data_IF_638225749739
#
_entry.id   IF_638225749739
#
_cell.length_a   1.000
_cell.length_b   1.000
_cell.length_c   1.000
_cell.angle_alpha   90.00
_cell.angle_beta   90.00
_cell.angle_gamma   90.00
#
_symmetry.space_group_name_H-M   'P 1'
#
loop_
_entity.id
_entity.type
_entity.pdbx_description
1 polymer ?
#
# COMPACT_ATOMS: atom_id res chain seq x y z
N UNK A 1 -14.43 15.17 -4.70
CA UNK A 1 -13.54 16.04 -3.21
C UNK A 1 -13.21 15.52 -2.48
N UNK A 2 -12.86 14.55 -2.98
CA UNK A 2 -12.08 13.30 -1.78
C UNK A 2 -10.70 13.91 -0.81
N UNK A 3 -9.83 14.49 -1.59
CA UNK A 3 -8.62 14.72 -1.03
C UNK A 3 -8.49 16.23 -0.02
N UNK A 4 -9.59 16.73 0.59
CA UNK A 4 -9.51 17.73 1.16
C UNK A 4 -9.60 16.83 2.61
N UNK A 5 -10.61 16.15 3.00
CA UNK A 5 -11.20 15.35 4.43
C UNK A 5 -9.62 14.62 4.57
N UNK A 6 -9.22 13.73 3.39
CA UNK A 6 -8.21 12.65 3.60
C UNK A 6 -6.80 13.29 4.27
N UNK A 7 -6.64 14.52 3.55
CA UNK A 7 -5.57 15.42 3.77
C UNK A 7 -5.49 15.88 5.18
N UNK A 8 -6.92 16.50 5.40
CA UNK A 8 -7.08 16.91 6.68
C UNK A 8 -7.13 15.99 7.78
N UNK A 9 -7.66 14.90 7.68
CA UNK A 9 -7.34 13.53 8.59
C UNK A 9 -5.90 13.00 8.93
N UNK A 10 -5.02 13.17 7.53
CA UNK A 10 -3.26 12.97 7.88
C UNK A 10 -2.64 13.81 8.94
N UNK A 11 -3.12 15.42 8.31
CA UNK A 11 -2.83 16.30 8.95
C UNK A 11 -2.92 16.44 10.47
N UNK A 12 -3.87 16.54 10.70
CA UNK A 12 -4.76 16.61 12.46
C UNK A 12 -3.98 15.22 12.88
N UNK A 13 -3.53 13.77 12.79
CA UNK A 13 -3.45 12.79 13.11
C UNK A 13 -1.50 12.77 13.52
N UNK A 14 -1.15 13.22 12.15
CA UNK A 14 0.60 13.78 12.29
C UNK A 14 0.32 15.15 13.59
N UNK A 15 0.16 15.94 13.48
CA UNK A 15 0.06 16.90 14.62
C UNK A 15 -0.10 16.58 15.55
N UNK A 16 -1.44 15.33 16.29
CA UNK A 16 -1.76 15.20 17.54
C UNK A 16 -0.53 14.20 17.93
N UNK A 17 0.27 13.09 17.53
CA UNK A 17 1.04 12.68 17.53
C UNK A 17 2.56 13.24 17.81
N UNK A 18 2.62 14.22 17.14
CA UNK A 18 3.89 15.48 17.37
C UNK A 18 3.70 16.05 18.58
N UNK A 19 2.56 17.14 18.72
CA UNK A 19 2.50 18.06 19.70
C UNK A 19 1.91 17.25 20.84
N UNK A 20 0.85 16.72 20.95
CA UNK A 20 -0.10 16.24 22.00
C UNK A 20 0.33 15.26 22.65
N UNK A 21 0.38 13.69 21.92
CA UNK A 21 0.96 12.64 23.18
C UNK A 21 1.35 11.36 21.67
N UNK A 22 2.60 11.29 22.04
CA UNK A 22 3.33 10.37 21.06
C UNK A 22 2.82 8.91 21.34
N UNK A 23 1.70 8.37 20.77
CA UNK A 23 1.07 7.33 21.54
C UNK A 23 1.33 6.53 19.64
N UNK A 24 2.23 5.23 20.36
CA UNK A 24 2.43 4.43 18.88
C UNK A 24 1.36 3.33 18.69
N UNK A 25 0.64 3.02 19.59
CA UNK A 25 -0.49 2.29 19.64
C UNK A 25 -1.29 2.38 18.86
N UNK A 26 -1.57 4.08 19.27
CA UNK A 26 -2.96 4.80 18.25
C UNK A 26 -2.27 4.49 16.80
N UNK A 27 -0.93 5.35 16.86
CA UNK A 27 -0.21 5.40 15.29
C UNK A 27 -0.74 3.89 14.54
N UNK A 28 -0.28 3.01 15.17
CA UNK A 28 -0.10 1.65 14.57
C UNK A 28 -1.57 1.29 14.31
N UNK A 29 -2.74 1.53 14.87
CA UNK A 29 -4.18 1.14 14.69
C UNK A 29 -4.33 1.94 13.34
N UNK A 30 -4.26 3.17 13.13
CA UNK A 30 -4.43 4.09 12.25
C UNK A 30 -3.90 3.82 10.98
N UNK A 31 -2.67 3.41 10.96
CA UNK A 31 -1.91 3.03 10.17
C UNK A 31 -2.42 2.05 9.42
N UNK A 32 -2.58 0.29 10.01
CA UNK A 32 -3.58 -0.57 9.83
C UNK A 32 -4.58 -0.59 8.86
N UNK A 33 -5.31 0.58 9.82
CA UNK A 33 -6.82 0.03 9.06
C UNK A 33 -6.42 1.29 7.62
N UNK A 34 -5.63 2.09 7.71
CA UNK A 34 -5.08 2.72 6.22
C UNK A 34 -4.81 1.63 5.07
N UNK A 35 -3.61 0.83 6.08
CA UNK A 35 -3.28 -0.20 4.80
C UNK A 35 -4.70 -1.44 4.58
N UNK A 36 -5.35 -1.73 4.98
CA UNK A 36 -6.30 -2.78 5.04
C UNK A 36 -7.27 -2.01 3.89
N UNK A 37 -7.64 -0.76 4.16
CA UNK A 37 -8.34 0.24 3.29
C UNK A 37 -7.72 0.33 2.01
N UNK A 38 -6.65 0.26 1.59
CA UNK A 38 -5.54 0.29 0.42
C UNK A 38 -5.82 -1.05 -0.38
N UNK A 39 -5.11 -2.07 0.35
CA UNK A 39 -5.42 -3.23 0.07
C UNK A 39 -6.73 -3.93 -0.52
N UNK A 40 -7.88 -3.60 0.45
CA UNK A 40 -9.16 -4.27 0.24
C UNK A 40 -9.14 -3.41 -1.39
N UNK A 41 -9.37 -2.09 -1.50
CA UNK A 41 -9.51 -0.98 -3.04
C UNK A 41 -8.85 -1.82 -4.01
N UNK A 42 -7.69 -2.14 -3.77
CA UNK A 42 -6.66 -2.84 -5.06
C UNK A 42 -7.52 -4.48 -5.17
N UNK A 43 -7.58 -5.00 -4.36
CA UNK A 43 -8.11 -6.22 -4.53
C UNK A 43 -9.70 -6.34 -5.25
N UNK A 44 -10.35 -5.48 -4.73
CA UNK A 44 -11.75 -5.45 -5.57
C UNK A 44 -11.76 -4.91 -7.03
N UNK A 45 -10.72 -4.02 -7.04
CA UNK A 45 -10.23 -3.40 -8.32
C UNK A 45 -9.87 -4.46 -9.34
N UNK A 46 -8.91 -5.13 -8.71
CA UNK A 46 -8.19 -6.51 -9.31
C UNK A 46 -9.22 -7.01 -9.70
N UNK A 47 -9.92 -8.07 -8.92
CA UNK A 47 -11.03 -8.51 -8.93
C UNK A 47 -12.25 -8.49 -10.21
N UNK A 48 -12.69 -6.91 -10.39
CA UNK A 48 -13.53 -6.47 -10.82
C UNK A 48 -13.48 -6.20 -12.14
N UNK A 49 -12.01 -5.39 -12.52
CA UNK A 49 -11.48 -5.41 -13.68
C UNK A 49 -10.80 -6.57 -14.77
N UNK A 50 -10.87 -6.25 -15.76
CA UNK A 50 -10.01 -7.59 -16.33
C UNK A 50 -8.74 -7.21 -17.41
N UNK A 51 -8.26 -6.33 -16.18
CA UNK A 51 -6.82 -5.43 -17.26
C UNK A 51 -5.98 -6.68 -17.27
N UNK A 52 -5.12 -6.13 -18.37
CA UNK A 52 -4.24 -7.27 -18.84
C UNK A 52 -2.91 -7.81 -17.94
N UNK A 53 -2.40 -6.69 -16.70
CA UNK A 53 -1.05 -6.52 -15.88
C UNK A 53 -1.85 -6.52 -14.67
N UNK A 54 -3.09 -7.52 -14.36
CA UNK A 54 -3.78 -7.47 -13.03
C UNK A 54 -3.41 -8.45 -12.20
N UNK A 55 -2.13 -9.49 -12.91
CA UNK A 55 -1.20 -10.69 -12.32
C UNK A 55 -0.36 -9.66 -11.17
N UNK A 56 0.37 -8.69 -11.66
CA UNK A 56 1.53 -7.66 -11.57
C UNK A 56 0.93 -6.65 -10.11
N UNK A 57 -0.68 -6.51 -10.17
CA UNK A 57 -1.55 -6.59 -8.75
C UNK A 57 -2.19 -6.83 -7.77
N UNK A 58 -2.55 -8.02 -8.16
CA UNK A 58 -2.56 -9.43 -7.23
C UNK A 58 -1.29 -9.79 -6.63
N UNK A 59 -0.05 -10.01 -7.05
CA UNK A 59 0.86 -10.07 -5.87
C UNK A 59 1.45 -9.01 -5.36
N UNK A 60 0.98 -7.18 -5.77
CA UNK A 60 1.30 -6.22 -4.92
C UNK A 60 0.45 -6.76 -3.66
N UNK A 61 -0.74 -6.94 -4.14
CA UNK A 61 -1.95 -6.94 -3.23
C UNK A 61 -1.74 -8.55 -1.80
N UNK A 62 -1.39 -9.19 -2.13
CA UNK A 62 -0.91 -10.62 -1.39
C UNK A 62 0.64 -10.36 -0.60
N UNK A 63 1.56 -9.66 -1.65
CA UNK A 63 3.01 -9.32 -1.30
C UNK A 63 2.92 -8.22 0.13
N UNK A 64 2.01 -7.37 -0.36
CA UNK A 64 1.95 -6.37 1.11
C UNK A 64 1.10 -6.86 2.36
N UNK A 65 -0.04 -7.68 2.03
CA UNK A 65 -0.79 -8.15 3.04
C UNK A 65 0.47 -9.00 4.01
N UNK A 66 1.43 -10.16 3.29
CA UNK A 66 2.29 -10.53 3.70
C UNK A 66 3.57 -9.47 4.58
N UNK A 67 3.54 -8.51 4.21
CA UNK A 67 4.49 -7.60 4.54
C UNK A 67 4.08 -6.91 5.50
N UNK A 68 2.46 -6.78 5.57
CA UNK A 68 1.39 -5.64 6.76
C UNK A 68 1.79 -7.24 7.82
N UNK A 69 1.50 -8.22 7.89
CA UNK A 69 1.83 -9.23 8.74
C UNK A 69 3.06 -9.14 9.10
N UNK A 70 4.09 -8.55 9.10
CA UNK A 70 5.06 -8.84 9.61
C UNK A 70 5.37 -7.34 10.33
N UNK A 71 5.31 -5.75 10.01
CA UNK A 71 4.90 -5.28 11.04
C UNK A 71 4.43 -5.37 11.76
N UNK A 72 2.92 -5.95 12.08
CA UNK A 72 2.27 -6.99 13.17
C UNK A 72 2.78 -7.83 14.26
N UNK A 73 3.86 -8.69 13.60
CA UNK A 73 4.07 -9.32 14.07
C UNK A 73 5.29 -9.21 15.59
N UNK A 74 6.46 -8.20 14.58
CA UNK A 74 7.08 -6.98 15.41
C UNK A 74 7.70 -8.09 16.16
N UNK A 75 8.69 -9.37 15.68
CA UNK A 75 9.48 -10.26 16.55
C UNK A 75 10.88 -9.61 16.16
N UNK A 76 11.35 -9.79 17.33
CA UNK A 76 13.44 -9.18 17.86
C UNK A 76 13.97 -9.77 16.92
N UNK A 77 15.04 -9.63 16.62
CA UNK A 77 16.11 -9.95 15.59
C UNK A 77 16.24 -11.71 15.89
N UNK A 78 16.12 -12.78 14.93
CA UNK A 78 16.71 -13.46 14.79
C UNK A 78 17.88 -13.80 14.75
N UNK A 79 18.70 -14.48 15.92
CA UNK A 79 20.13 -14.71 16.38
C UNK A 79 21.12 -13.13 15.71
N UNK A 80 20.17 -12.19 16.24
CA UNK A 80 21.29 -10.87 15.96
C UNK A 80 20.99 -9.96 14.89
N UNK A 81 20.52 -11.17 13.42
CA UNK A 81 20.81 -10.83 12.06
C UNK A 81 19.75 -9.89 11.46
N UNK A 82 18.29 -10.08 11.35
CA UNK A 82 17.06 -9.52 10.79
C UNK A 82 15.94 -9.62 11.78
N UNK A 83 14.91 -8.52 11.82
CA UNK A 83 14.12 -8.26 12.84
C UNK A 83 12.77 -8.47 11.86
N UNK A 84 11.46 -8.47 12.09
CA UNK A 84 10.60 -8.13 11.36
C UNK A 84 10.44 -7.35 10.85
N UNK A 85 11.06 -5.97 11.08
CA UNK A 85 11.23 -4.66 10.53
C UNK A 85 12.12 -4.45 9.12
N UNK A 86 13.02 -5.03 9.26
CA UNK A 86 13.78 -5.36 8.51
C UNK A 86 13.84 -6.24 7.01
N UNK A 87 12.95 -7.19 7.64
CA UNK A 87 12.29 -8.24 6.75
C UNK A 87 10.89 -7.42 6.33
N UNK A 88 10.40 -6.71 6.81
CA UNK A 88 9.24 -5.75 5.62
C UNK A 88 10.16 -4.75 4.73
N UNK A 89 10.97 -3.81 5.11
CA UNK A 89 11.45 -3.41 4.40
C UNK A 89 12.58 -3.86 3.43
N UNK A 90 12.45 -5.45 3.46
CA UNK A 90 13.41 -6.16 2.32
C UNK A 90 12.28 -6.55 0.78
N UNK A 91 10.86 -6.82 1.69
CA UNK A 91 9.97 -7.77 0.87
C UNK A 91 9.18 -6.29 0.57
N UNK A 92 8.82 -4.59 0.59
CA UNK A 92 8.33 -3.83 0.35
C UNK A 92 9.29 -3.11 -1.00
N UNK A 93 10.82 -3.83 -1.04
CA UNK A 93 11.31 -2.94 -2.38
C UNK A 93 11.25 -3.77 -3.74
N UNK A 94 10.95 -5.32 -3.50
CA UNK A 94 10.80 -5.44 -5.00
C UNK A 94 9.20 -5.38 -4.99
N UNK A 95 8.20 -5.31 -4.14
CA UNK A 95 6.64 -4.76 -4.51
C UNK A 95 6.65 -3.42 -5.01
N UNK A 96 7.22 -2.45 -4.42
CA UNK A 96 7.19 -1.36 -5.04
C UNK A 96 7.23 -0.66 -6.78
N UNK A 97 8.59 -2.05 -6.65
CA UNK A 97 9.66 -2.23 -8.36
C UNK A 97 7.78 -2.76 -9.04
N UNK A 98 7.37 -3.44 -8.47
CA UNK A 98 6.33 -4.30 -9.18
C UNK A 98 4.93 -2.82 -9.42
N UNK A 99 4.39 -2.70 -8.26
CA UNK A 99 3.59 -1.71 -8.36
C UNK A 99 3.81 -0.85 -9.56
N UNK A 100 5.15 0.07 -9.43
CA UNK A 100 5.15 1.60 -10.60
C UNK A 100 5.44 0.38 -12.19
N UNK A 101 5.65 -1.19 -11.77
CA UNK A 101 5.69 -1.67 -13.05
C UNK A 101 4.00 -1.64 -13.74
N UNK A 102 3.43 -1.93 -12.58
CA UNK A 102 1.22 -2.03 -12.98
C UNK A 102 0.95 -0.63 -13.32
N UNK A 103 1.35 0.55 -12.74
CA UNK A 103 1.03 1.84 -12.99
C UNK A 103 1.14 2.17 -14.02
N UNK A 104 2.32 1.48 -14.54
CA UNK A 104 2.79 2.04 -16.12
C UNK A 104 2.23 1.47 -16.93
N UNK A 105 1.63 0.01 -16.73
CA UNK A 105 1.25 -0.86 -17.70
C UNK A 105 -0.49 -0.37 -18.17
N UNK A 106 -0.80 0.07 -17.07
CA UNK A 106 -2.15 1.04 -16.58
C UNK A 106 -2.39 2.44 -17.66
N UNK A 107 -1.23 2.94 -17.17
CA UNK A 107 -1.29 4.34 -18.07
C UNK A 107 -1.49 4.06 -19.59
N UNK A 108 -0.60 3.14 -20.14
CA UNK A 108 -0.24 2.78 -21.61
C UNK A 108 -1.61 2.36 -22.27
N UNK A 109 -2.30 1.61 -21.25
CA UNK A 109 -3.72 0.52 -21.69
C UNK A 109 -4.41 1.90 -21.80
N UNK A 110 -4.89 2.55 -20.73
CA UNK A 110 -5.59 3.38 -20.69
C UNK A 110 -5.51 4.44 -21.95
N UNK A 111 -4.45 4.87 -22.30
CA UNK A 111 -3.83 5.92 -23.39
C UNK A 111 -4.09 5.15 -24.97
N UNK A 112 -4.01 3.64 -24.89
CA UNK A 112 -4.39 3.18 -26.12
C UNK A 112 -5.73 3.26 -26.70
N UNK A 113 -6.13 3.00 -25.22
CA UNK A 113 -7.71 2.78 -25.52
C UNK A 113 -8.41 3.84 -25.83
N UNK A 114 -7.88 5.11 -25.23
CA UNK A 114 -8.65 6.61 -25.25
C UNK A 114 -8.04 6.97 -27.19
N UNK A 115 -7.12 6.27 -27.23
CA UNK A 115 -6.40 6.90 -28.91
C UNK A 115 -7.31 5.74 -29.83
N UNK A 116 -7.74 4.87 -29.70
CA UNK A 116 -8.50 4.01 -30.61
C UNK A 116 -9.69 4.36 -30.75
N UNK A 117 -10.41 4.53 -29.41
CA UNK A 117 -11.51 5.26 -29.42
C UNK A 117 -12.42 6.50 -30.12
N UNK A 118 -10.79 7.84 -30.49
CA UNK A 118 -10.85 9.19 -31.27
C UNK A 118 -10.94 8.95 -32.34
N UNK A 119 -10.22 7.35 -32.97
CA UNK A 119 -10.40 7.18 -34.65
C UNK A 119 -11.47 6.48 -34.89
#
# INVERSE_FOLDING_TARGET
>A
MFAAPILAFVTTHILYLNFYELDYGWNMKVCVVMAVGQLLTWAIWAGVTRHPSRLKLWTVVFGGALAMLLELYDFPPYKGYADAHSLWHASTIPLTYLWWSFIKDDAEFRTSTLIKKAK
#
